data_IF_325591480800
#
_entry.id   IF_325591480800
#
_cell.length_a   1.000
_cell.length_b   1.000
_cell.length_c   1.000
_cell.angle_alpha   90.00
_cell.angle_beta   90.00
_cell.angle_gamma   90.00
#
_symmetry.space_group_name_H-M   'P 1'
#
loop_
_entity.id
_entity.type
_entity.pdbx_description
1 polymer ?
#
# COMPACT_ATOMS: atom_id res chain seq x y z
N UNK A 1 4.04 -13.34 -2.91
CA UNK A 1 3.54 -12.44 -1.65
C UNK A 1 2.20 -12.69 -1.08
N UNK A 2 1.18 -12.33 -1.74
CA UNK A 2 -0.39 -12.86 -1.46
C UNK A 2 -0.53 -14.19 -0.73
N UNK A 3 -0.31 -15.14 -0.69
CA UNK A 3 -0.57 -16.64 -0.01
C UNK A 3 0.27 -16.93 1.13
N UNK A 4 1.46 -16.09 1.10
CA UNK A 4 2.14 -16.04 2.53
C UNK A 4 0.89 -14.47 3.70
N UNK A 5 0.81 -14.04 2.94
CA UNK A 5 0.18 -12.73 3.88
C UNK A 5 -1.03 -13.26 4.34
N UNK A 6 -1.32 -13.96 3.60
CA UNK A 6 -2.91 -14.43 4.30
C UNK A 6 -2.54 -15.92 5.38
N UNK A 7 -1.75 -16.41 5.18
CA UNK A 7 -0.84 -17.29 6.13
C UNK A 7 -0.71 -16.84 7.23
N UNK A 8 -0.06 -16.21 7.58
CA UNK A 8 1.28 -15.49 8.16
C UNK A 8 0.49 -13.81 9.14
N UNK A 9 -0.66 -13.42 8.95
CA UNK A 9 -1.12 -12.16 8.70
C UNK A 9 -1.01 -12.24 10.77
N UNK A 10 -0.81 -11.65 11.03
CA UNK A 10 -1.10 -11.43 12.90
C UNK A 10 -2.81 -11.23 12.90
N UNK A 11 -3.60 -11.77 13.40
CA UNK A 11 -5.30 -11.43 14.01
C UNK A 11 -5.29 -10.40 14.47
N UNK A 12 -4.35 -9.65 15.20
CA UNK A 12 -4.09 -8.50 16.31
C UNK A 12 -3.68 -7.08 15.96
N UNK A 13 -3.31 -7.24 14.92
CA UNK A 13 -3.26 -5.76 13.41
C UNK A 13 -3.50 -5.57 12.51
N UNK A 14 -3.44 -4.64 11.75
CA UNK A 14 -3.78 -4.61 10.45
C UNK A 14 -2.31 -5.05 9.47
N UNK A 15 -2.49 -5.72 8.45
CA UNK A 15 -1.79 -6.22 7.77
C UNK A 15 -2.04 -5.89 6.34
N UNK A 16 -1.18 -4.70 5.45
CA UNK A 16 -1.45 -4.33 4.27
C UNK A 16 -0.53 -4.46 3.54
N UNK A 17 -0.93 -4.85 2.00
CA UNK A 17 0.28 -4.77 1.12
C UNK A 17 -0.12 -3.72 -0.02
N UNK A 18 0.56 -2.52 -0.28
CA UNK A 18 0.33 -1.57 -1.08
C UNK A 18 1.20 -1.64 -2.42
N UNK A 19 0.73 -1.04 -3.79
CA UNK A 19 1.56 -0.84 -4.80
C UNK A 19 1.64 0.44 -5.31
N UNK A 20 2.99 0.88 -5.87
CA UNK A 20 3.00 2.01 -6.76
C UNK A 20 2.61 2.38 -7.45
N UNK A 21 1.27 2.62 -8.16
CA UNK A 21 0.68 3.02 -9.45
C UNK A 21 0.40 4.36 -9.70
N UNK A 22 1.31 4.79 -10.34
CA UNK A 22 1.45 6.77 -10.80
C UNK A 22 1.96 7.22 -9.70
N UNK A 23 1.19 8.09 -9.12
CA UNK A 23 1.16 9.06 -7.94
C UNK A 23 0.51 8.35 -6.40
N UNK A 24 -0.23 7.38 -6.96
CA UNK A 24 -1.10 6.55 -5.95
C UNK A 24 -0.69 5.33 -5.27
N UNK A 25 -0.80 4.95 -4.30
CA UNK A 25 -0.46 3.55 -3.49
C UNK A 25 -2.16 3.27 -3.97
N UNK A 26 -2.42 2.15 -4.46
CA UNK A 26 -3.28 0.70 -4.29
C UNK A 26 -3.26 -0.07 -3.56
N UNK A 27 -4.03 -0.93 -2.69
CA UNK A 27 -4.03 -2.08 -1.48
C UNK A 27 -4.33 -2.83 -2.44
N UNK A 28 -3.56 -3.60 -2.72
CA UNK A 28 -3.98 -5.56 -3.47
C UNK A 28 -4.17 -6.40 -2.47
N UNK A 29 -3.72 -6.30 -1.02
CA UNK A 29 -4.12 -7.11 -0.12
C UNK A 29 -4.20 -5.72 1.39
N UNK A 30 -5.41 -6.22 2.72
CA UNK A 30 -5.50 -5.89 3.46
C UNK A 30 -6.25 -6.39 3.91
N UNK A 31 -6.00 -6.90 5.37
CA UNK A 31 -6.48 -7.57 6.46
C UNK A 31 -6.39 -7.02 7.78
N UNK A 32 -8.08 -6.72 8.48
CA UNK A 32 -8.09 -6.50 9.61
C UNK A 32 -8.24 -7.49 10.74
N UNK A 33 -8.16 -7.11 12.16
CA UNK A 33 -8.52 -8.16 13.26
C UNK A 33 -9.81 -8.08 13.15
N UNK A 34 -10.24 -9.52 13.33
CA UNK A 34 -11.63 -9.72 13.30
C UNK A 34 -12.41 -10.10 11.78
N UNK A 35 -11.74 -9.90 10.38
CA UNK A 35 -12.46 -9.93 9.01
C UNK A 35 -11.81 -11.64 9.13
N UNK A 36 -12.72 -11.75 8.12
CA UNK A 36 -12.85 -13.39 8.09
C UNK A 36 -12.34 -13.64 6.44
N UNK A 37 -11.44 -12.35 6.30
CA UNK A 37 -11.02 -12.62 4.53
C UNK A 37 -9.95 -11.33 4.48
N UNK A 38 -9.09 -11.10 3.64
CA UNK A 38 -8.60 -10.11 2.70
C UNK A 38 -9.36 -9.46 2.05
N UNK A 39 -10.31 -8.14 2.32
CA UNK A 39 -10.20 -7.38 1.71
C UNK A 39 -8.74 -6.44 0.54
N UNK A 40 -9.34 -6.55 -0.81
CA UNK A 40 -8.51 -5.44 -1.80
C UNK A 40 -9.20 -5.44 -3.11
N UNK A 41 -8.63 -4.29 -3.60
CA UNK A 41 -9.11 -3.93 -4.92
C UNK A 41 -10.14 -2.83 -5.38
N UNK A 42 -11.70 -3.47 -4.08
CA UNK A 42 -12.87 -2.64 -3.84
C UNK A 42 -13.34 -1.90 -3.09
N UNK A 43 -12.49 -2.23 -1.74
CA UNK A 43 -12.72 -1.15 -0.76
C UNK A 43 -12.16 -0.23 -0.28
N UNK A 44 -10.85 0.32 -1.50
CA UNK A 44 -10.06 1.18 -0.49
C UNK A 44 -9.73 2.28 -1.47
N UNK A 45 -10.04 3.56 -1.14
CA UNK A 45 -10.06 4.80 -1.73
C UNK A 45 -8.23 4.69 -1.99
N UNK A 46 -7.96 5.39 -3.61
CA UNK A 46 -6.62 5.53 -3.99
C UNK A 46 -6.74 7.07 -3.51
N UNK A 47 -5.54 7.11 -2.78
CA UNK A 47 -4.68 8.08 -2.18
C UNK A 47 -3.61 8.26 -2.65
N UNK A 48 -3.09 9.65 -2.85
CA UNK A 48 -1.31 10.14 -3.28
C UNK A 48 -0.55 9.26 -2.70
N UNK A 49 0.56 8.80 -2.91
CA UNK A 49 1.48 7.82 -2.02
C UNK A 49 2.25 8.72 -1.35
N UNK A 50 2.24 10.33 -1.39
CA UNK A 50 3.15 10.99 -0.34
C UNK A 50 2.16 10.90 0.93
N UNK A 51 0.87 10.82 0.81
CA UNK A 51 -0.28 10.61 2.21
C UNK A 51 -0.32 9.25 3.34
N UNK A 52 0.92 8.48 2.39
CA UNK A 52 0.44 6.95 3.38
C UNK A 52 1.86 6.69 3.25
N UNK A 53 1.80 6.19 4.65
CA UNK A 53 2.94 5.75 5.05
C UNK A 53 4.14 4.62 4.14
N UNK A 54 3.14 3.44 3.97
CA UNK A 54 3.02 2.71 2.85
C UNK A 54 3.66 3.18 1.41
N UNK A 55 2.79 4.67 0.95
CA UNK A 55 3.97 5.25 -0.27
C UNK A 55 4.46 5.68 -0.13
N UNK A 56 5.24 6.56 1.08
CA UNK A 56 6.40 7.27 1.55
C UNK A 56 7.39 5.79 1.18
N UNK A 57 6.93 4.52 1.29
CA UNK A 57 8.34 4.24 2.05
C UNK A 57 8.47 3.48 0.73
N UNK A 58 7.45 3.51 -0.47
CA UNK A 58 7.78 2.69 -1.94
C UNK A 58 8.65 3.66 -2.44
N UNK A 59 8.25 5.25 -2.63
CA UNK A 59 8.73 6.51 -3.15
C UNK A 59 10.12 6.49 -2.25
N UNK A 60 10.78 6.30 -1.24
CA UNK A 60 11.53 6.52 -0.80
C UNK A 60 12.58 5.66 -2.12
N UNK A 61 12.13 4.26 -2.69
CA UNK A 61 13.38 3.50 -3.52
C UNK A 61 13.04 4.25 -4.78
N UNK A 62 12.87 5.11 -5.15
CA UNK A 62 12.91 6.02 -5.70
C UNK A 62 14.17 7.15 -5.72
N UNK A 63 14.78 7.31 -7.31
CA UNK A 63 15.76 8.58 -6.87
C UNK A 63 15.48 10.25 -6.42
N UNK A 64 16.00 11.00 -5.91
CA UNK A 64 15.24 12.74 -5.67
C UNK A 64 15.08 12.99 -7.17
N UNK A 65 16.16 13.14 -7.95
CA UNK A 65 15.92 13.11 -9.20
C UNK A 65 14.34 13.35 -10.01
N UNK A 66 13.68 11.43 -10.06
CA UNK A 66 12.42 11.17 -10.59
C UNK A 66 11.78 11.23 -9.43
N UNK A 67 11.52 11.57 -8.14
CA UNK A 67 11.00 12.44 -7.51
C UNK A 67 10.60 13.95 -7.81
N UNK A 68 11.37 14.65 -7.76
CA UNK A 68 11.52 15.94 -8.75
C UNK A 68 10.38 16.11 -9.11
N UNK A 69 10.94 15.45 -10.60
CA UNK A 69 9.96 16.08 -12.04
C UNK A 69 8.73 15.47 -11.88
N UNK A 70 8.28 14.22 -10.79
CA UNK A 70 6.77 13.95 -10.33
C UNK A 70 5.81 14.62 -9.38
N UNK A 71 6.85 15.79 -8.69
CA UNK A 71 5.70 16.58 -7.30
C UNK A 71 6.34 18.11 -8.24
N UNK A 72 7.08 17.84 -9.28
CA UNK A 72 7.05 19.88 -9.97
C UNK A 72 5.66 19.63 -10.63
N UNK A 73 5.23 21.37 -10.10
CA UNK A 73 3.38 21.36 -10.91
C UNK A 73 3.54 21.83 -12.33
#
# INVERSE_FOLDING_TARGET
ALPILERHAPKDIVVALGVLWEDQIIYIYHSTPGSQGSQALAGFRMCPAWQSVTGVALLAAESDEALMQRFTP
#
